data_IF_955114666107
#
_entry.id   IF_955114666107
#
_cell.length_a   1.000
_cell.length_b   1.000
_cell.length_c   1.000
_cell.angle_alpha   90.00
_cell.angle_beta   90.00
_cell.angle_gamma   90.00
#
_symmetry.space_group_name_H-M   'P 1'
#
loop_
_entity.id
_entity.type
_entity.pdbx_description
1 polymer ?
#
# COMPACT_ATOMS: atom_id res chain seq x y z
N UNK A 1 -29.97 7.18 -15.73
CA UNK A 1 -28.59 8.33 -15.75
C UNK A 1 -28.00 7.27 -14.56
N UNK A 2 -26.89 6.31 -14.63
CA UNK A 2 -26.45 5.63 -13.50
C UNK A 2 -25.72 7.21 -12.17
N UNK A 3 -26.23 6.80 -10.99
CA UNK A 3 -25.45 7.80 -10.06
C UNK A 3 -24.18 7.30 -9.05
N UNK A 4 -22.96 7.89 -9.22
CA UNK A 4 -21.98 7.77 -8.35
C UNK A 4 -21.79 8.90 -7.05
N UNK A 5 -21.98 8.17 -5.41
CA UNK A 5 -21.38 9.12 -4.82
C UNK A 5 -19.99 9.15 -4.77
N UNK A 6 -19.09 10.24 -4.52
CA UNK A 6 -18.12 10.44 -4.24
C UNK A 6 -17.95 10.84 -2.92
N UNK A 7 -17.18 10.07 -2.15
CA UNK A 7 -16.46 10.29 -0.70
C UNK A 7 -15.05 9.94 -0.22
N UNK A 8 -14.49 11.38 0.16
CA UNK A 8 -13.06 11.08 0.77
C UNK A 8 -12.86 12.41 2.03
N UNK A 9 -12.18 11.95 2.71
CA UNK A 9 -11.49 13.08 3.72
C UNK A 9 -10.37 13.78 3.22
N UNK A 10 -9.58 13.13 1.76
CA UNK A 10 -8.20 14.06 1.93
C UNK A 10 -8.04 14.02 0.15
N UNK A 11 -8.61 13.50 -0.68
CA UNK A 11 -8.98 13.80 -2.18
C UNK A 11 -9.32 14.81 -2.44
N UNK A 12 -9.16 15.63 -3.35
CA UNK A 12 -9.95 17.10 -3.97
C UNK A 12 -10.84 16.29 -4.59
N UNK A 13 -12.20 16.46 -3.98
CA UNK A 13 -13.34 16.15 -4.95
C UNK A 13 -13.49 16.96 -6.07
N UNK A 14 -13.60 18.03 -6.56
CA UNK A 14 -13.36 18.37 -7.68
C UNK A 14 -12.91 17.99 -9.09
N UNK A 15 -11.04 17.49 -8.54
CA UNK A 15 -10.90 16.73 -9.63
C UNK A 15 -11.12 15.74 -10.24
N UNK A 16 -11.65 15.02 -8.86
CA UNK A 16 -12.58 13.21 -9.08
C UNK A 16 -13.42 13.68 -9.98
N UNK A 17 -14.17 14.59 -9.64
CA UNK A 17 -15.50 14.66 -10.03
C UNK A 17 -15.51 15.35 -11.99
N UNK A 18 -14.50 15.85 -11.96
CA UNK A 18 -14.05 16.30 -13.66
C UNK A 18 -13.84 15.53 -13.91
N UNK A 19 -12.89 14.52 -13.46
CA UNK A 19 -11.91 13.04 -14.27
C UNK A 19 -13.22 12.41 -14.73
N UNK A 20 -13.95 11.88 -13.60
CA UNK A 20 -15.33 11.23 -13.69
C UNK A 20 -16.11 11.80 -14.79
N UNK A 21 -16.53 12.68 -15.39
CA UNK A 21 -17.47 13.09 -16.41
C UNK A 21 -16.56 13.36 -17.46
N UNK A 22 -15.68 13.13 -17.17
CA UNK A 22 -14.63 13.25 -18.66
C UNK A 22 -14.49 11.72 -19.25
N UNK A 23 -14.32 10.81 -18.52
CA UNK A 23 -14.92 9.39 -18.70
C UNK A 23 -15.60 8.63 -18.85
N UNK A 24 -17.18 9.22 -18.64
CA UNK A 24 -18.22 9.40 -18.49
C UNK A 24 -19.33 10.13 -18.18
N UNK A 25 -19.27 10.73 -19.49
CA UNK A 25 -20.36 12.07 -19.46
C UNK A 25 -22.15 11.86 -19.08
N UNK A 26 -22.34 10.42 -19.15
CA UNK A 26 -23.74 9.93 -18.47
C UNK A 26 -23.77 10.16 -17.04
N UNK A 27 -22.51 9.91 -16.44
CA UNK A 27 -22.31 9.90 -15.03
C UNK A 27 -23.09 11.16 -13.99
N UNK A 28 -24.32 10.84 -13.31
CA UNK A 28 -24.55 11.93 -12.37
C UNK A 28 -23.46 11.48 -10.70
N UNK A 29 -22.10 12.76 -10.91
CA UNK A 29 -21.30 12.32 -9.66
C UNK A 29 -22.04 13.30 -8.57
N UNK A 30 -22.21 13.05 -7.29
CA UNK A 30 -22.90 13.23 -6.34
C UNK A 30 -21.65 13.82 -4.92
N UNK A 31 -21.30 14.78 -4.58
CA UNK A 31 -20.28 14.46 -3.40
C UNK A 31 -20.63 14.43 -2.16
N UNK A 32 -20.55 13.96 -1.13
CA UNK A 32 -20.66 13.95 0.10
C UNK A 32 -20.65 15.32 0.59
N UNK A 33 -21.07 15.73 1.41
CA UNK A 33 -22.74 15.25 2.39
C UNK A 33 -23.73 15.75 1.23
N UNK A 34 -23.80 16.08 -0.05
CA UNK A 34 -24.70 16.38 -0.74
C UNK A 34 -25.24 15.33 -1.64
N UNK A 35 -25.62 14.25 -1.73
CA UNK A 35 -26.09 12.99 -1.60
C UNK A 35 -27.40 12.76 -2.31
N UNK A 36 -27.85 14.36 -2.54
CA UNK A 36 -29.53 14.47 -2.93
C UNK A 36 -30.47 12.78 -2.68
N UNK A 37 -31.32 12.35 -3.45
CA UNK A 37 -32.31 11.23 -3.06
C UNK A 37 -31.18 9.63 -3.10
N UNK A 38 -30.89 9.36 -1.92
CA UNK A 38 -29.73 8.59 -1.87
C UNK A 38 -30.42 7.11 -2.42
N UNK A 39 -31.93 7.15 -2.93
CA UNK A 39 -32.73 5.97 -3.52
C UNK A 39 -31.87 5.92 -4.79
N UNK A 40 -31.60 7.15 -5.16
CA UNK A 40 -30.66 7.14 -6.73
C UNK A 40 -29.81 6.48 -6.81
N UNK A 41 -28.74 6.27 -5.84
CA UNK A 41 -27.28 6.09 -5.22
C UNK A 41 -27.19 4.36 -5.67
N UNK A 42 -26.29 4.30 -7.01
CA UNK A 42 -25.88 2.47 -7.54
C UNK A 42 -24.86 2.66 -7.11
N UNK A 43 -23.96 3.70 -7.30
CA UNK A 43 -22.27 3.17 -7.20
C UNK A 43 -21.64 4.29 -6.00
N UNK A 44 -20.53 3.96 -5.21
CA UNK A 44 -19.94 4.81 -4.54
C UNK A 44 -18.49 4.67 -4.35
N UNK A 45 -17.77 5.64 -4.74
CA UNK A 45 -16.06 5.69 -5.36
C UNK A 45 -15.94 6.49 -3.53
N UNK A 46 -15.24 5.58 -2.54
CA UNK A 46 -14.86 5.86 -1.36
C UNK A 46 -13.54 5.88 -0.93
N UNK A 47 -13.06 6.47 0.36
CA UNK A 47 -11.91 5.96 0.84
C UNK A 47 -12.26 5.58 2.32
N UNK A 48 -13.14 6.34 2.98
CA UNK A 48 -13.62 6.23 3.80
C UNK A 48 -15.50 6.63 4.01
N UNK A 49 -16.52 6.06 4.85
CA UNK A 49 -17.43 6.10 5.27
C UNK A 49 -18.01 6.56 6.84
N UNK A 50 -18.75 7.19 7.23
CA UNK A 50 -19.42 7.23 8.36
C UNK A 50 -20.02 5.89 8.04
N UNK A 51 -20.14 5.20 9.52
CA UNK A 51 -20.49 3.92 9.88
C UNK A 51 -21.93 3.36 9.70
N UNK A 52 -22.28 2.43 8.95
CA UNK A 52 -23.02 1.97 8.53
C UNK A 52 -23.77 2.97 7.31
N UNK A 53 -23.06 3.57 6.75
CA UNK A 53 -24.01 5.11 6.17
C UNK A 53 -24.49 4.12 4.04
N UNK A 54 -23.24 3.36 4.20
CA UNK A 54 -23.57 2.22 2.90
C UNK A 54 -24.81 1.57 3.32
N UNK A 55 -24.95 0.98 4.05
CA UNK A 55 -26.56 0.62 4.26
C UNK A 55 -27.89 1.25 3.77
N UNK A 56 -27.68 2.54 4.08
CA UNK A 56 -28.63 3.38 3.85
C UNK A 56 -29.25 3.78 2.21
N UNK A 57 -28.41 3.36 1.61
CA UNK A 57 -28.20 3.53 0.19
C UNK A 57 -28.91 2.14 -0.47
N UNK A 58 -30.35 2.12 -0.73
CA UNK A 58 -30.99 0.87 -1.27
C UNK A 58 -30.95 0.38 -2.46
N UNK A 59 -29.96 1.30 -3.64
CA UNK A 59 -30.26 0.96 -4.86
C UNK A 59 -28.81 0.49 -5.12
N UNK A 60 -27.99 1.00 -3.95
CA UNK A 60 -26.09 0.79 -4.17
C UNK A 60 -25.59 -1.01 -4.70
N UNK A 61 -24.85 -0.44 -6.09
CA UNK A 61 -24.17 -1.98 -6.27
C UNK A 61 -23.13 -2.42 -6.23
N UNK A 62 -22.10 -1.02 -6.55
CA UNK A 62 -20.91 -1.40 -6.18
C UNK A 62 -20.78 -0.29 -5.65
N UNK A 63 -19.13 -0.55 -4.89
CA UNK A 63 -18.20 0.22 -3.98
C UNK A 63 -16.55 0.07 -4.43
N UNK A 64 -16.10 1.24 -5.21
CA UNK A 64 -15.23 1.43 -5.47
C UNK A 64 -13.92 2.15 -4.04
N UNK A 65 -13.25 1.35 -3.86
CA UNK A 65 -12.08 1.81 -3.28
C UNK A 65 -11.25 3.01 -3.95
N UNK A 66 -10.95 4.18 -3.42
CA UNK A 66 -10.13 4.77 -4.00
C UNK A 66 -8.97 4.47 -3.31
N UNK A 67 -8.15 3.79 -2.60
CA UNK A 67 -6.99 3.01 -2.87
C UNK A 67 -7.19 1.29 -3.16
N UNK A 68 -5.50 0.94 -3.32
CA UNK A 68 -5.75 -0.51 -3.60
C UNK A 68 -5.95 -1.28 -2.33
N UNK A 69 -5.87 -0.58 -1.18
CA UNK A 69 -6.40 -1.75 -0.06
C UNK A 69 -7.58 -1.20 0.23
N UNK A 70 -8.26 -2.50 0.71
CA UNK A 70 -9.57 -2.12 0.69
C UNK A 70 -10.16 -2.90 2.37
N UNK A 71 -9.02 -2.87 3.05
CA UNK A 71 -9.30 -3.36 4.69
C UNK A 71 -10.71 -2.83 5.91
N UNK A 72 -10.05 -1.19 5.39
CA UNK A 72 -11.14 -0.67 6.21
C UNK A 72 -12.87 -0.45 5.55
N UNK A 73 -12.90 -1.16 4.02
CA UNK A 73 -14.37 -1.47 3.73
C UNK A 73 -14.71 -2.73 3.72
N UNK A 74 -13.75 -3.55 4.44
CA UNK A 74 -14.23 -5.15 4.55
C UNK A 74 -15.12 -5.45 6.13
N UNK A 75 -15.39 -6.38 6.32
CA UNK A 75 -16.44 -6.30 7.25
C UNK A 75 -17.70 -6.61 6.99
N UNK A 76 -18.62 -5.78 8.25
CA UNK A 76 -19.98 -5.07 8.42
C UNK A 76 -20.26 -3.64 7.36
N UNK A 77 -19.39 -3.19 7.15
CA UNK A 77 -19.12 -1.17 6.02
C UNK A 77 -19.73 -1.73 4.39
N UNK A 78 -19.41 -2.61 3.95
CA UNK A 78 -20.17 -3.21 2.76
C UNK A 78 -21.04 -3.83 2.56
N UNK A 79 -22.61 -3.87 2.30
CA UNK A 79 -23.73 -4.44 2.41
C UNK A 79 -23.50 -5.91 1.77
N UNK A 80 -24.10 -6.92 2.85
CA UNK A 80 -24.29 -7.91 1.71
C UNK A 80 -24.92 -7.86 0.41
N UNK A 81 -24.16 -8.61 -0.83
CA UNK A 81 -25.06 -8.54 -1.99
C UNK A 81 -24.55 -7.31 -2.88
N UNK A 82 -23.36 -6.06 -2.05
CA UNK A 82 -23.07 -4.74 -2.55
C UNK A 82 -21.57 -5.69 -3.32
N UNK A 83 -21.13 -5.29 -4.68
CA UNK A 83 -19.97 -5.79 -5.02
C UNK A 83 -18.61 -4.81 -4.45
N UNK A 84 -17.68 -4.61 -4.20
CA UNK A 84 -16.67 -4.36 -4.04
C UNK A 84 -15.48 -4.45 -4.76
N UNK A 85 -14.90 -3.47 -5.11
CA UNK A 85 -14.01 -3.33 -5.84
C UNK A 85 -12.41 -2.23 -5.70
N UNK A 86 -11.24 -3.18 -5.59
CA UNK A 86 -10.34 -2.32 -5.30
C UNK A 86 -9.41 -1.42 -6.65
N UNK A 87 -9.33 -0.37 -6.05
CA UNK A 87 -8.50 0.30 -7.25
C UNK A 87 -7.19 -0.20 -7.49
N UNK A 88 -6.46 -0.53 -9.34
CA UNK A 88 -6.16 -0.92 -9.91
C UNK A 88 -5.60 0.16 -10.87
N UNK A 89 -4.61 0.72 -10.91
CA UNK A 89 -4.65 1.94 -11.84
C UNK A 89 -3.08 1.91 -11.89
N UNK A 90 -2.65 2.05 -12.99
CA UNK A 90 -1.25 2.46 -13.65
C UNK A 90 -0.46 3.46 -12.79
N UNK A 91 -1.05 4.89 -12.65
CA UNK A 91 -0.54 5.84 -11.75
C UNK A 91 -0.01 5.14 -10.24
N UNK A 92 -0.75 4.59 -9.60
CA UNK A 92 -0.81 3.96 -8.24
C UNK A 92 0.39 2.93 -8.06
N UNK A 93 0.46 2.10 -9.49
CA UNK A 93 1.55 0.83 -9.14
C UNK A 93 2.92 2.25 -9.85
N UNK A 94 3.38 2.81 -10.58
CA UNK A 94 4.12 3.73 -10.96
C UNK A 94 4.69 4.55 -9.19
N UNK A 95 3.97 5.07 -8.60
CA UNK A 95 3.73 5.71 -7.38
C UNK A 95 4.34 4.77 -6.41
N UNK A 96 4.27 3.46 -6.20
CA UNK A 96 4.59 2.84 -5.33
C UNK A 96 6.24 2.10 -5.54
N UNK A 97 6.13 2.00 -7.45
CA UNK A 97 7.44 1.74 -7.73
C UNK A 97 8.35 2.84 -7.45
N UNK A 98 8.33 3.95 -7.56
CA UNK A 98 9.05 5.02 -7.24
C UNK A 98 9.12 5.12 -5.65
N UNK A 99 8.46 5.30 -5.28
CA UNK A 99 8.70 5.65 -4.10
C UNK A 99 9.49 4.34 -3.11
N UNK A 100 9.34 3.11 -3.58
CA UNK A 100 10.09 1.59 -3.33
C UNK A 100 11.32 1.79 -3.80
N UNK A 101 11.76 1.74 -4.85
CA UNK A 101 12.98 2.72 -5.78
C UNK A 101 13.68 3.19 -4.83
N UNK A 102 13.27 4.41 -4.20
CA UNK A 102 13.53 5.48 -3.85
C UNK A 102 14.69 5.14 -2.10
N UNK A 103 13.68 4.35 -1.69
CA UNK A 103 14.22 4.29 -0.26
C UNK A 103 14.90 3.05 -0.27
N UNK A 104 15.00 2.43 -1.56
CA UNK A 104 15.97 1.21 -1.35
C UNK A 104 17.68 2.04 -1.67
N UNK A 105 17.59 2.57 -3.00
CA UNK A 105 18.33 3.09 -3.14
C UNK A 105 19.48 4.37 -2.42
N UNK A 106 18.27 4.80 -1.77
CA UNK A 106 18.31 5.34 -0.62
C UNK A 106 19.15 4.78 0.87
N UNK A 107 18.97 3.99 0.91
CA UNK A 107 19.36 2.74 2.14
C UNK A 107 20.49 2.41 1.40
N UNK A 108 20.89 2.00 0.28
CA UNK A 108 21.56 1.16 -0.30
C UNK A 108 23.20 2.37 -1.03
N UNK A 109 22.76 3.48 -1.06
CA UNK A 109 23.76 4.38 -1.23
C UNK A 109 24.32 5.17 -0.41
N UNK A 110 24.20 4.84 1.09
CA UNK A 110 24.09 5.36 2.36
C UNK A 110 23.77 6.74 2.17
N UNK A 111 22.30 7.41 1.76
CA UNK A 111 22.37 8.80 1.54
C UNK A 111 21.97 9.34 2.49
N UNK A 112 20.90 8.89 3.57
CA UNK A 112 20.55 9.45 4.57
C UNK A 112 22.06 9.48 5.77
N UNK A 113 23.01 8.49 5.49
CA UNK A 113 24.74 8.93 6.08
C UNK A 113 25.09 10.35 5.89
N UNK A 114 25.01 10.69 4.73
CA UNK A 114 25.87 11.73 3.86
C UNK A 114 25.08 12.55 3.97
N UNK A 115 23.42 12.80 3.98
CA UNK A 115 22.84 13.95 4.66
C UNK A 115 23.00 14.01 6.32
N UNK A 116 23.26 13.47 6.71
CA UNK A 116 23.72 13.81 8.26
C UNK A 116 25.16 14.29 8.53
N UNK A 117 25.99 13.81 7.48
CA UNK A 117 27.31 14.21 7.55
C UNK A 117 27.55 15.65 7.54
N UNK A 118 26.87 15.97 6.18
CA UNK A 118 26.37 17.37 5.76
C UNK A 118 26.41 18.21 6.70
N UNK A 119 25.12 18.15 7.53
CA UNK A 119 25.07 18.67 8.56
C UNK A 119 26.24 19.09 9.66
N UNK A 120 26.96 18.04 9.72
CA UNK A 120 28.18 18.00 10.60
C UNK A 120 29.82 18.39 9.79
N UNK A 121 29.05 18.63 8.74
CA UNK A 121 30.56 19.40 7.92
C UNK A 121 31.43 17.76 7.86
N UNK A 122 30.96 16.78 8.24
CA UNK A 122 31.67 15.60 7.80
C UNK A 122 32.20 14.76 6.52
N UNK A 123 33.60 15.05 5.90
CA UNK A 123 33.54 14.67 4.94
C UNK A 123 34.45 13.31 4.88
N UNK A 124 33.49 12.45 5.05
CA UNK A 124 33.64 10.71 5.33
C UNK A 124 33.47 10.07 3.93
N UNK A 125 33.66 8.84 3.17
CA UNK A 125 33.24 7.78 2.50
C UNK A 125 32.86 6.82 3.33
N UNK A 126 31.81 6.24 2.62
CA UNK A 126 30.82 4.88 2.80
C UNK A 126 31.59 3.68 2.12
N UNK A 127 31.72 2.54 2.27
CA UNK A 127 32.12 1.62 1.14
C UNK A 127 30.92 1.38 0.28
N UNK A 128 31.08 1.36 -0.62
CA UNK A 128 29.83 0.96 -1.94
C UNK A 128 30.06 -0.48 -2.21
N UNK A 129 28.79 -1.06 -1.96
CA UNK A 129 28.14 -2.20 -1.86
C UNK A 129 27.61 -2.57 -3.52
N UNK A 130 28.02 -3.68 -4.46
CA UNK A 130 27.80 -3.18 -5.66
C UNK A 130 25.84 -3.61 -5.79
N UNK A 131 25.02 -4.00 -6.64
CA UNK A 131 23.71 -3.85 -6.62
C UNK A 131 23.21 -5.54 -6.44
N UNK A 132 23.83 -5.95 -6.88
CA UNK A 132 23.80 -7.28 -7.55
C UNK A 132 24.48 -7.96 -5.67
N UNK A 133 24.68 -7.42 -4.82
CA UNK A 133 25.25 -7.66 -3.96
C UNK A 133 24.12 -7.81 -2.54
N UNK A 134 23.47 -6.83 -2.82
CA UNK A 134 22.42 -6.29 -1.62
C UNK A 134 20.89 -7.15 -2.07
N UNK A 135 20.90 -7.93 -1.04
CA UNK A 135 19.54 -8.81 -0.72
C UNK A 135 18.40 -7.97 -0.63
N UNK A 136 17.31 -7.83 -1.31
CA UNK A 136 16.28 -7.44 -1.22
C UNK A 136 15.19 -8.63 -0.95
N UNK A 137 14.21 -8.23 -0.07
CA UNK A 137 12.89 -9.02 0.17
C UNK A 137 11.67 -8.49 0.73
N UNK A 138 10.76 -9.38 -0.96
CA UNK A 138 9.69 -8.27 -0.44
C UNK A 138 8.38 -9.22 0.10
N UNK A 139 7.43 -8.69 1.18
CA UNK A 139 6.11 -9.61 1.69
C UNK A 139 5.42 -8.88 0.95
N UNK A 140 4.74 -10.08 0.11
CA UNK A 140 3.72 -9.75 -0.66
C UNK A 140 4.07 -9.42 -2.30
N UNK A 141 3.73 -10.25 -3.33
CA UNK A 141 3.73 -10.42 -4.74
C UNK A 141 2.64 -10.55 -6.05
N UNK A 142 1.79 -9.58 -4.84
CA UNK A 142 0.91 -8.71 -5.34
C UNK A 142 0.97 -7.69 -6.69
N UNK A 143 -0.30 -6.87 -7.30
CA UNK A 143 0.08 -6.29 -8.52
C UNK A 143 1.43 -5.25 -8.08
N UNK A 144 1.62 -4.50 -7.38
CA UNK A 144 2.32 -3.80 -6.65
C UNK A 144 3.73 -4.23 -6.13
N UNK A 145 3.49 -5.07 -5.07
CA UNK A 145 4.93 -6.37 -5.12
C UNK A 145 5.03 -6.70 -6.60
N UNK A 146 4.76 -7.59 -6.84
CA UNK A 146 5.42 -8.09 -8.20
C UNK A 146 6.14 -6.79 -9.25
N UNK A 147 5.46 -5.33 -9.29
CA UNK A 147 6.16 -4.27 -10.27
C UNK A 147 7.43 -3.74 -9.43
N UNK A 148 7.18 -3.47 -8.16
CA UNK A 148 8.28 -2.94 -7.75
C UNK A 148 9.72 -4.13 -7.66
N UNK A 149 9.72 -5.47 -7.65
CA UNK A 149 10.01 -6.46 -7.54
C UNK A 149 10.75 -6.22 -9.01
N UNK A 150 9.80 -6.69 -10.02
CA UNK A 150 10.44 -6.70 -11.23
C UNK A 150 11.73 -5.45 -11.54
N UNK A 151 11.45 -3.96 -11.40
CA UNK A 151 12.03 -2.55 -10.95
C UNK A 151 13.05 -2.56 -10.00
N UNK A 152 13.25 -3.01 -8.99
CA UNK A 152 14.94 -3.48 -8.29
C UNK A 152 15.77 -4.71 -9.25
N UNK A 153 14.50 -5.83 -9.47
CA UNK A 153 15.86 -6.86 -10.72
C UNK A 153 16.26 -6.27 -11.31
N UNK A 154 15.63 -5.57 -12.01
CA UNK A 154 16.44 -4.54 -13.40
C UNK A 154 17.22 -3.46 -13.02
N UNK A 155 17.01 -3.08 -11.85
CA UNK A 155 17.94 -2.13 -11.28
C UNK A 155 19.10 -2.78 -10.96
N UNK A 156 19.15 -4.10 -10.86
CA UNK A 156 20.72 -5.31 -10.82
C UNK A 156 20.59 -5.63 -9.23
N UNK A 157 19.68 -5.46 -8.40
CA UNK A 157 19.42 -6.05 -6.93
C UNK A 157 19.16 -7.50 -6.99
N UNK A 158 19.42 -8.26 -6.32
CA UNK A 158 19.16 -9.65 -5.78
C UNK A 158 17.94 -9.77 -4.94
N UNK A 159 16.71 -9.91 -5.94
CA UNK A 159 15.78 -9.76 -5.59
C UNK A 159 14.56 -11.34 -4.91
N UNK A 160 14.15 -11.02 -3.66
CA UNK A 160 13.29 -12.54 -3.69
C UNK A 160 11.91 -11.90 -2.94
N UNK A 161 10.85 -12.79 -3.74
CA UNK A 161 9.45 -12.21 -2.84
C UNK A 161 8.74 -13.10 -2.16
N UNK A 162 8.49 -13.72 -0.95
CA UNK A 162 7.19 -13.92 -0.40
C UNK A 162 5.93 -13.92 -0.83
N UNK A 163 5.01 -15.05 -1.22
CA UNK A 163 3.51 -15.34 -1.41
C UNK A 163 3.13 -16.13 -0.96
N UNK A 164 1.66 -15.80 -0.45
CA UNK A 164 1.14 -17.18 -0.18
C UNK A 164 0.83 -18.37 -1.46
N UNK A 165 0.64 -18.16 -2.97
CA UNK A 165 0.63 -18.48 -3.99
C UNK A 165 2.21 -18.55 -4.44
N UNK A 166 2.08 -19.86 -5.53
CA UNK A 166 3.56 -19.14 -6.20
C UNK A 166 3.55 -17.93 -7.76
N UNK A 167 4.74 -17.62 -7.64
CA UNK A 167 4.60 -16.56 -8.74
C UNK A 167 5.83 -16.65 -9.21
N UNK A 168 5.55 -16.18 -10.82
CA UNK A 168 6.73 -16.55 -11.72
C UNK A 168 7.20 -14.75 -12.07
N UNK A 169 8.10 -14.39 -11.57
CA UNK A 169 8.53 -13.12 -11.76
C UNK A 169 9.67 -13.02 -12.51
N UNK A 170 10.54 -12.84 -13.61
CA UNK A 170 11.63 -12.69 -14.09
C UNK A 170 12.74 -12.10 -13.63
N UNK A 171 13.92 -12.58 -12.85
CA UNK A 171 14.89 -11.95 -12.48
C UNK A 171 14.52 -11.70 -10.75
N UNK A 172 13.40 -12.39 -9.74
CA UNK A 172 13.04 -12.20 -8.76
C UNK A 172 12.69 -13.92 -8.32
N UNK A 173 13.40 -14.50 -6.86
CA UNK A 173 13.24 -15.81 -6.37
C UNK A 173 12.09 -15.61 -5.89
N UNK A 174 10.91 -16.23 -6.25
CA UNK A 174 9.35 -16.22 -5.39
C UNK A 174 9.41 -17.80 -4.70
N UNK A 175 9.44 -17.68 -3.15
CA UNK A 175 9.06 -18.07 -2.02
C UNK A 175 7.59 -17.90 -1.17
N UNK A 176 7.29 -19.50 -0.71
CA UNK A 176 6.22 -19.70 -0.23
C UNK A 176 6.19 -20.03 0.81
N UNK A 177 5.36 -20.12 2.15
CA UNK A 177 5.07 -21.23 3.36
C UNK A 177 6.04 -20.59 4.47
N UNK A 178 5.85 -21.04 5.33
CA UNK A 178 7.03 -20.92 6.71
C UNK A 178 8.53 -20.70 6.37
N UNK A 179 9.10 -21.70 5.65
CA UNK A 179 10.61 -22.04 5.19
C UNK A 179 10.52 -20.84 4.18
N UNK A 180 9.71 -20.63 3.05
CA UNK A 180 10.29 -19.56 2.49
C UNK A 180 10.39 -18.24 3.21
N UNK A 181 9.68 -17.91 3.92
CA UNK A 181 9.62 -17.09 4.73
C UNK A 181 10.92 -16.93 5.56
N UNK A 182 11.14 -17.86 6.37
CA UNK A 182 12.34 -17.76 7.51
C UNK A 182 13.50 -17.63 6.27
N UNK A 183 13.66 -18.61 5.31
CA UNK A 183 14.95 -17.54 3.89
C UNK A 183 15.03 -17.03 3.66
N UNK A 184 13.55 -16.24 3.09
CA UNK A 184 13.65 -14.76 2.41
C UNK A 184 14.28 -13.76 3.96
N UNK A 185 13.50 -13.82 5.11
CA UNK A 185 13.72 -12.78 5.87
C UNK A 185 15.85 -13.03 6.47
N UNK A 186 16.23 -14.29 6.35
CA UNK A 186 17.83 -14.65 6.92
C UNK A 186 18.68 -14.14 6.02
N UNK A 187 18.39 -13.74 5.04
CA UNK A 187 19.40 -13.36 3.64
C UNK A 187 19.13 -12.22 3.39
N UNK A 188 17.76 -11.23 4.00
CA UNK A 188 17.84 -10.01 3.02
C UNK A 188 18.19 -8.85 3.95
N UNK A 189 19.10 -7.95 3.31
CA UNK A 189 19.48 -6.86 4.09
C UNK A 189 18.72 -5.66 3.80
N UNK A 190 17.75 -5.87 3.23
CA UNK A 190 15.98 -4.71 3.31
C UNK A 190 14.63 -5.76 3.06
N UNK A 191 14.08 -5.38 3.78
CA UNK A 191 12.75 -6.45 3.85
C UNK A 191 11.84 -5.71 3.57
N UNK A 192 10.75 -5.47 2.41
CA UNK A 192 9.63 -4.46 2.25
C UNK A 192 8.52 -5.01 2.55
N UNK A 193 7.40 -4.51 3.22
CA UNK A 193 6.06 -5.07 3.52
C UNK A 193 5.11 -4.51 2.38
N UNK A 194 4.01 -4.92 1.67
CA UNK A 194 3.50 -4.61 0.45
C UNK A 194 2.65 -5.77 0.58
N UNK A 195 1.95 -6.12 1.76
CA UNK A 195 1.16 -7.59 2.33
C UNK A 195 -0.15 -7.08 2.21
N UNK A 196 -1.54 -7.58 1.64
CA UNK A 196 -2.73 -6.89 1.94
C UNK A 196 -2.98 -7.28 3.76
N UNK A 197 -3.88 -6.14 4.28
CA UNK A 197 -4.17 -6.33 6.20
C UNK A 197 -5.04 -7.41 5.90
N UNK A 198 -5.04 -8.23 6.62
CA UNK A 198 -6.11 -9.28 7.19
C UNK A 198 -5.76 -10.01 8.47
N UNK A 199 -6.22 -10.75 8.70
CA UNK A 199 -6.27 -11.42 10.50
C UNK A 199 -5.29 -12.22 10.06
N UNK A 200 -4.60 -12.33 9.13
CA UNK A 200 -3.22 -13.27 9.21
C UNK A 200 -2.25 -12.81 9.16
N UNK A 201 -2.13 -11.48 8.75
CA UNK A 201 -0.92 -10.24 8.43
C UNK A 201 -1.10 -9.50 9.73
N UNK A 202 -2.23 -9.14 10.44
CA UNK A 202 -1.89 -8.12 11.40
C UNK A 202 -1.12 -8.69 12.26
N UNK A 203 0.03 -7.49 12.76
CA UNK A 203 0.91 -7.60 13.47
C UNK A 203 2.16 -8.48 12.99
N UNK A 204 1.88 -8.95 11.86
CA UNK A 204 3.53 -9.70 11.22
C UNK A 204 4.71 -9.29 11.47
N UNK A 205 4.80 -7.98 11.53
CA UNK A 205 5.88 -7.54 11.80
C UNK A 205 6.33 -6.89 13.22
N UNK A 206 7.00 -8.36 13.62
CA UNK A 206 6.87 -7.99 15.13
C UNK A 206 8.04 -8.58 15.53
N UNK A 207 8.71 -8.86 16.68
CA UNK A 207 9.99 -9.08 17.93
C UNK A 207 10.52 -10.40 17.23
N UNK A 208 9.36 -11.42 16.84
CA UNK A 208 9.59 -13.33 16.64
C UNK A 208 9.84 -12.99 14.67
N UNK A 209 9.80 -11.82 14.05
CA UNK A 209 9.97 -11.52 12.71
C UNK A 209 11.19 -10.64 12.30
N UNK A 210 11.22 -10.33 13.20
CA UNK A 210 12.54 -9.41 13.40
C UNK A 210 14.05 -10.17 14.07
N UNK A 211 13.46 -10.89 14.87
CA UNK A 211 15.01 -12.10 14.94
C UNK A 211 15.14 -13.31 13.97
N UNK A 212 14.11 -12.99 12.95
CA UNK A 212 15.15 -13.74 12.14
C UNK A 212 15.06 -13.25 10.45
N UNK A 213 15.14 -11.81 10.95
CA UNK A 213 16.12 -10.88 9.94
C UNK A 213 17.41 -10.83 9.80
N UNK A 214 18.18 -10.95 8.88
CA UNK A 214 19.47 -10.75 9.01
C UNK A 214 20.25 -9.25 9.63
N UNK A 215 21.20 -9.35 10.98
CA UNK A 215 21.31 -8.23 11.99
C UNK A 215 21.41 -7.32 11.28
N UNK A 216 21.15 -5.70 11.60
CA UNK A 216 21.50 -4.60 11.00
C UNK A 216 20.24 -4.33 9.52
N UNK A 217 19.59 -4.97 9.30
CA UNK A 217 18.52 -5.13 8.07
C UNK A 217 18.11 -3.58 8.21
N UNK A 218 17.73 -3.37 7.25
CA UNK A 218 15.96 -2.19 7.30
C UNK A 218 14.88 -3.11 6.63
N UNK A 219 14.15 -2.63 7.43
CA UNK A 219 12.76 -2.92 6.90
C UNK A 219 11.37 -1.50 6.93
N UNK A 220 11.05 -1.50 5.54
CA UNK A 220 10.12 -0.60 4.94
C UNK A 220 8.83 -0.90 4.86
N UNK A 221 7.38 -0.46 5.70
CA UNK A 221 6.98 -0.98 5.64
C UNK A 221 5.67 0.76 4.55
N UNK A 222 5.64 0.04 3.61
CA UNK A 222 4.33 0.87 3.03
C UNK A 222 3.26 0.19 2.60
N UNK A 223 2.84 -0.42 3.54
CA UNK A 223 1.42 -1.48 3.72
C UNK A 223 -0.04 -0.74 4.70
N UNK A 224 0.10 -1.49 5.45
CA UNK A 224 -0.39 -0.57 6.27
C UNK A 224 0.68 -0.68 7.92
N UNK A 225 -0.21 0.38 9.09
CA UNK A 225 0.03 0.36 10.40
C UNK A 225 -0.04 -0.74 11.26
N UNK A 226 -1.22 -1.42 10.69
CA UNK A 226 -1.28 -2.41 11.52
C UNK A 226 -0.73 -3.65 11.59
N UNK A 227 -0.05 -4.02 10.42
CA UNK A 227 0.99 -5.04 10.17
C UNK A 227 2.07 -5.19 11.03
N UNK A 228 2.57 -3.71 11.76
CA UNK A 228 3.64 -3.47 12.43
C UNK A 228 2.86 -3.42 14.54
N UNK A 229 3.91 -4.49 14.68
CA UNK A 229 4.13 -4.25 16.39
C UNK A 229 5.26 -2.80 17.23
N UNK A 230 4.75 -1.83 17.16
CA UNK A 230 5.28 -0.58 17.01
C UNK A 230 6.88 -0.39 18.27
N UNK A 231 6.39 -1.23 19.43
CA UNK A 231 7.23 -1.67 20.51
C UNK A 231 7.75 -2.46 20.39
N UNK A 232 7.96 -3.54 19.80
CA UNK A 232 8.54 -4.55 18.92
C UNK A 232 9.57 -3.74 18.22
N UNK A 233 9.39 -2.83 17.50
CA UNK A 233 10.08 -2.24 16.58
C UNK A 233 11.51 -1.29 16.96
N UNK A 234 10.84 -0.54 17.85
CA UNK A 234 11.55 0.28 19.04
C UNK A 234 12.90 -0.38 20.10
N UNK A 235 12.05 -1.75 19.84
CA UNK A 235 13.30 -2.80 20.80
C UNK A 235 14.00 -3.22 19.88
N UNK A 236 13.67 -3.80 19.09
CA UNK A 236 14.31 -3.69 17.48
C UNK A 236 15.81 -3.36 16.94
N UNK A 237 15.43 -1.75 17.32
CA UNK A 237 16.58 -0.92 16.64
C UNK A 237 17.25 -0.81 17.91
N UNK A 238 16.29 -0.47 18.76
CA UNK A 238 17.25 -0.33 20.50
C UNK A 238 18.38 -1.23 20.34
N UNK A 239 18.23 -2.62 19.95
CA UNK A 239 19.16 -3.68 19.95
C UNK A 239 19.89 -3.97 19.11
N UNK A 240 20.26 -3.25 17.66
CA UNK A 240 20.40 -2.89 17.04
C UNK A 240 20.39 -4.13 15.79
N UNK A 241 19.21 -5.28 15.93
CA UNK A 241 18.73 -5.99 15.62
C UNK A 241 18.00 -5.46 13.88
N UNK A 242 17.90 -4.52 14.12
CA UNK A 242 17.28 -3.43 12.63
C UNK A 242 18.09 -2.29 12.87
N UNK A 243 18.48 -1.93 11.85
CA UNK A 243 19.73 -0.92 11.42
C UNK A 243 18.68 0.19 11.20
N UNK A 244 17.57 0.26 10.67
CA UNK A 244 16.97 1.39 9.58
C UNK A 244 15.44 0.40 9.35
N UNK A 245 14.18 1.38 9.81
CA UNK A 245 12.87 1.58 9.21
C UNK A 245 12.36 2.71 8.77
N UNK A 246 12.01 2.92 7.52
CA UNK A 246 11.28 3.17 6.85
C UNK A 246 9.24 3.28 6.73
N UNK A 247 8.81 4.10 7.44
CA UNK A 247 7.44 3.83 8.05
C UNK A 247 6.57 4.48 6.97
N UNK A 248 5.94 4.49 5.93
CA UNK A 248 5.33 5.17 5.21
C UNK A 248 3.70 4.91 6.09
N UNK A 249 2.50 3.94 6.37
CA UNK A 249 1.69 3.61 6.98
C UNK A 249 1.60 3.39 8.72
N UNK A 250 0.74 3.93 9.38
CA UNK A 250 0.45 4.29 11.10
C UNK A 250 -0.86 3.32 11.66
N UNK A 251 -0.65 2.76 12.81
CA UNK A 251 -1.40 2.38 13.66
C UNK A 251 -2.68 3.59 13.65
N UNK A 252 -2.15 5.11 14.09
CA UNK A 252 -2.96 5.83 13.96
C UNK A 252 -2.60 7.15 12.73
N UNK A 253 -3.51 7.26 12.02
CA UNK A 253 -3.41 8.40 11.03
C UNK A 253 -4.37 9.93 11.21
N UNK A 254 -4.00 11.03 11.05
CA UNK A 254 -2.46 11.38 10.91
C UNK A 254 -1.70 11.07 12.45
N UNK A 255 -0.33 10.30 11.88
CA UNK A 255 0.29 10.04 13.05
C UNK A 255 0.73 11.40 14.26
N UNK A 256 0.51 11.32 15.44
CA UNK A 256 0.15 12.02 16.52
C UNK A 256 1.57 12.83 16.77
N UNK A 257 1.94 14.31 16.85
CA UNK A 257 2.74 14.83 16.92
C UNK A 257 3.85 14.56 17.78
N UNK A 258 3.38 13.54 19.12
CA UNK A 258 4.08 13.82 20.33
C UNK A 258 4.54 11.89 20.11
N UNK A 259 4.09 11.51 18.77
CA UNK A 259 5.37 10.01 18.40
C UNK A 259 5.94 9.77 18.63
N UNK A 260 6.43 8.69 19.22
CA UNK A 260 8.22 8.34 19.29
C UNK A 260 9.15 8.56 17.81
N UNK A 261 8.39 8.63 16.91
CA UNK A 261 8.87 8.06 15.60
C UNK A 261 9.43 9.22 14.92
N UNK A 262 8.52 10.10 15.27
CA UNK A 262 9.16 11.83 14.69
C UNK A 262 10.84 11.95 14.63
N UNK A 263 11.14 11.05 15.83
CA UNK A 263 12.45 11.39 16.81
C UNK A 263 13.12 10.58 16.36
N UNK A 264 12.83 9.35 16.25
CA UNK A 264 14.02 8.47 16.43
C UNK A 264 14.77 8.49 14.88
N UNK A 265 16.26 8.49 15.44
CA UNK A 265 17.35 8.65 14.22
C UNK A 265 17.37 7.81 13.41
N UNK A 266 16.73 6.36 13.49
CA UNK A 266 17.15 5.21 12.98
C UNK A 266 15.40 4.99 12.27
N UNK A 267 14.24 6.13 12.31
CA UNK A 267 13.51 5.80 12.09
C UNK A 267 12.83 7.06 10.83
N UNK A 268 12.46 6.90 9.54
CA UNK A 268 11.98 7.33 8.00
C UNK A 268 10.70 7.61 8.23
N UNK A 269 10.01 8.85 8.40
CA UNK A 269 8.40 8.36 8.41
C UNK A 269 8.19 9.75 7.33
N UNK A 270 7.22 8.81 6.25
CA UNK A 270 6.52 9.70 5.10
C UNK A 270 4.63 9.33 5.41
N UNK A 271 3.97 10.59 5.53
CA UNK A 271 2.84 10.63 5.57
C UNK A 271 1.73 9.87 4.89
N UNK A 272 1.97 8.58 4.95
CA UNK A 272 1.06 7.20 3.48
C UNK A 272 1.18 8.26 2.46
N UNK A 273 2.50 8.12 1.66
CA UNK A 273 2.13 8.96 0.39
C UNK A 273 3.22 8.18 -0.76
N UNK A 274 3.37 6.76 0.04
CA UNK A 274 3.85 5.93 -1.35
C UNK A 274 3.23 5.42 -2.47
N UNK A 275 1.87 5.56 -2.55
CA UNK A 275 1.29 5.69 -4.07
C UNK A 275 0.00 6.44 -3.58
N UNK A 276 -0.43 7.56 -4.64
CA UNK A 276 -1.35 8.44 -4.34
C UNK A 276 -2.19 7.86 -5.68
N UNK A 277 -3.62 7.68 -5.45
CA UNK A 277 -4.77 7.39 -6.56
C UNK A 277 -4.43 8.61 -7.11
N UNK A 278 -4.32 8.74 -8.70
CA UNK A 278 -4.49 9.87 -9.57
C UNK A 278 -5.88 10.02 -10.12
N UNK A 279 -6.56 10.98 -9.94
CA UNK A 279 -7.95 10.97 -10.24
C UNK A 279 -8.24 10.47 -11.88
N UNK A 280 -7.52 11.14 -12.70
CA UNK A 280 -7.89 10.94 -14.28
C UNK A 280 -7.72 9.69 -14.58
N UNK A 281 -6.87 8.87 -14.23
CA UNK A 281 -6.30 6.93 -14.59
C UNK A 281 -7.61 6.51 -13.52
N UNK A 282 -7.25 6.99 -12.31
CA UNK A 282 -8.32 6.36 -11.40
C UNK A 282 -10.10 6.47 -11.83
N UNK A 283 -10.37 7.38 -12.26
CA UNK A 283 -11.63 7.69 -12.85
C UNK A 283 -12.05 6.99 -14.21
N UNK A 284 -10.91 6.37 -15.03
CA UNK A 284 -10.97 5.84 -15.90
C UNK A 284 -11.25 4.24 -15.21
N UNK A 285 -10.63 3.81 -14.35
CA UNK A 285 -10.58 2.54 -14.11
C UNK A 285 -12.10 2.24 -13.46
N UNK A 286 -12.73 3.12 -12.41
CA UNK A 286 -14.35 3.68 -11.81
C UNK A 286 -15.38 3.36 -13.60
N UNK A 287 -15.22 4.26 -14.13
CA UNK A 287 -15.91 4.04 -15.49
C UNK A 287 -15.89 3.14 -16.24
N UNK A 288 -14.99 2.17 -16.14
CA UNK A 288 -14.89 0.72 -16.94
C UNK A 288 -15.58 -0.23 -15.51
N UNK A 289 -15.48 0.15 -14.84
CA UNK A 289 -16.30 -0.57 -13.48
C UNK A 289 -17.77 -1.08 -13.88
N UNK A 290 -18.00 0.68 -13.90
CA UNK A 290 -19.44 0.88 -14.05
C UNK A 290 -19.66 0.21 -15.43
N UNK A 291 -19.25 0.20 -16.57
CA UNK A 291 -19.80 -0.26 -17.87
C UNK A 291 -19.92 -1.79 -17.72
N UNK A 292 -19.02 -2.57 -17.25
CA UNK A 292 -18.84 -3.80 -17.08
C UNK A 292 -20.33 -4.29 -16.48
N UNK A 293 -20.67 -3.66 -15.31
CA UNK A 293 -21.69 -3.78 -14.04
C UNK A 293 -23.04 -3.77 -14.86
N UNK A 294 -23.18 -2.49 -15.78
CA UNK A 294 -24.24 -2.15 -16.28
C UNK A 294 -24.31 -3.14 -17.37
N UNK A 295 -23.27 -3.71 -18.22
CA UNK A 295 -23.18 -4.74 -19.33
C UNK A 295 -23.72 -6.07 -19.02
N UNK A 296 -23.46 -6.70 -17.43
CA UNK A 296 -23.86 -7.48 -16.59
C UNK A 296 -22.58 -8.65 -16.80
N UNK A 297 -21.55 -7.43 -17.16
CA UNK A 297 -20.22 -8.89 -16.91
C UNK A 297 -19.55 -8.70 -16.29
N UNK A 298 -18.16 -9.60 -15.74
CA UNK A 298 -17.57 -9.70 -14.38
C UNK A 298 -16.77 -8.18 -14.40
N UNK A 299 -16.93 -7.43 -13.35
CA UNK A 299 -16.51 -6.31 -13.01
C UNK A 299 -14.91 -6.73 -12.71
N UNK A 300 -13.66 -5.57 -13.28
CA UNK A 300 -12.55 -5.91 -12.80
C UNK A 300 -11.95 -5.95 -11.61
N UNK A 301 -11.04 -6.95 -11.08
CA UNK A 301 -10.32 -6.07 -9.75
C UNK A 301 -11.48 -6.64 -8.08
N UNK A 302 -12.81 -6.83 -8.76
CA UNK A 302 -13.45 -7.33 -7.14
C UNK A 302 -12.85 -7.94 -6.13
N UNK A 303 -13.48 -7.69 -5.37
CA UNK A 303 -12.64 -8.05 -3.96
C UNK A 303 -13.41 -9.24 -3.72
N UNK A 304 -12.16 -10.91 -3.58
CA UNK A 304 -12.74 -11.78 -2.74
C UNK A 304 -12.77 -11.60 -1.24
N UNK A 305 -14.17 -11.66 -0.92
CA UNK A 305 -14.51 -11.09 0.76
C UNK A 305 -14.12 -12.36 1.83
N UNK A 306 -13.60 -13.83 0.89
CA UNK A 306 -13.30 -14.92 1.80
C UNK A 306 -12.03 -14.48 2.15
N UNK A 307 -11.25 -14.38 0.92
CA UNK A 307 -9.81 -14.18 1.27
C UNK A 307 -9.12 -12.67 1.94
N UNK A 308 -10.42 -11.41 2.15
CA UNK A 308 -10.05 -9.99 3.00
C UNK A 308 -9.44 -9.29 1.77
N UNK A 309 -8.86 -9.55 0.16
CA UNK A 309 -8.57 -8.42 -1.04
C UNK A 309 -9.01 -8.94 -2.27
#
# INVERSE_FOLDING_TARGET
MPTLLFRSPSDPATAWTTALRRHDAGLDVRVWPATGAVEDIEYALIWASPDGFLHDLPALRVVFSLGAGVDHLMGSEVPEGVELVRMVDPALTEGMIEYVAYQVLRRHRHMADYERQQTGAEWRIHSQTRPGERRVGLLGLGELGSACARTLSGLGFDVAGWARSSHEIPGVTAVSGSDGLDWLLGRSDIVICLLPLTEATRGILNGQLFQRMSPGSTLINAARGQHLVEDDLLIALGEGRLGHAVLDAFQEEPLPPGHAFWRHPHITVTPHIASLTNPDTGAEAVARGIHADQAGEPIPHRVDRGRGY
#
